data_IF_131770875928
#
_entry.id   IF_131770875928
#
_cell.length_a   1.000
_cell.length_b   1.000
_cell.length_c   1.000
_cell.angle_alpha   90.00
_cell.angle_beta   90.00
_cell.angle_gamma   90.00
#
_symmetry.space_group_name_H-M   'P 1'
#
loop_
_entity.id
_entity.type
_entity.pdbx_description
1 polymer ?
#
# COMPACT_ATOMS: atom_id res chain seq x y z
N UNK A 1 -2.61 31.67 -6.20
CA UNK A 1 -2.97 29.98 -6.03
C UNK A 1 -2.71 29.29 -4.78
N UNK A 2 -2.95 28.72 -4.11
CA UNK A 2 -2.72 28.33 -2.98
C UNK A 2 -2.85 26.56 -3.28
N UNK A 3 -1.25 26.03 -3.37
CA UNK A 3 -1.01 24.40 -3.51
C UNK A 3 -1.93 23.77 -2.11
N UNK A 4 -2.89 22.91 -2.80
CA UNK A 4 -3.66 21.62 -1.77
C UNK A 4 -2.90 20.33 -1.96
N UNK A 5 -1.94 19.74 -1.25
CA UNK A 5 -1.26 18.66 -1.43
C UNK A 5 -2.33 17.84 -1.50
N UNK A 6 -3.12 17.96 -0.43
CA UNK A 6 -4.88 16.48 -0.52
C UNK A 6 -5.32 16.41 -2.03
N UNK A 7 -5.19 17.60 -2.88
CA UNK A 7 -5.16 16.93 -4.45
C UNK A 7 -4.90 15.79 -4.52
N UNK A 8 -3.70 15.47 -4.47
CA UNK A 8 -2.74 14.70 -4.88
C UNK A 8 -2.96 13.26 -3.90
N UNK A 9 -3.25 13.62 -2.71
CA UNK A 9 -3.22 12.47 -1.91
C UNK A 9 -3.74 12.54 -0.01
N UNK A 10 -4.91 12.08 -0.23
CA UNK A 10 -5.57 12.33 1.25
C UNK A 10 -5.95 11.12 2.00
N UNK A 11 -6.33 10.90 3.02
CA UNK A 11 -6.45 10.06 4.36
C UNK A 11 -8.16 10.56 4.23
N UNK A 12 -9.22 9.87 3.85
CA UNK A 12 -10.20 10.55 3.05
C UNK A 12 -11.23 10.26 4.57
N UNK A 13 -10.98 8.80 4.72
CA UNK A 13 -11.89 8.00 6.33
C UNK A 13 -11.19 7.10 6.99
N UNK A 14 -11.21 6.66 7.98
CA UNK A 14 -10.64 5.19 8.94
C UNK A 14 -11.45 4.40 9.16
N UNK A 15 -11.55 3.38 8.84
CA UNK A 15 -12.57 2.10 9.75
C UNK A 15 -11.56 1.08 10.36
N UNK A 16 -12.52 0.69 11.60
CA UNK A 16 -11.97 -0.46 12.23
C UNK A 16 -12.38 -1.72 12.33
N UNK A 17 -12.13 -2.95 12.10
CA UNK A 17 -12.58 -3.96 12.75
C UNK A 17 -12.06 -4.95 14.03
N UNK A 18 -12.96 -4.77 14.78
CA UNK A 18 -12.48 -5.42 16.14
C UNK A 18 -13.43 -6.77 16.67
N UNK A 19 -13.31 -7.78 16.94
CA UNK A 19 -14.08 -8.93 16.94
C UNK A 19 -14.03 -10.28 15.85
N UNK A 20 -15.74 -10.26 15.61
CA UNK A 20 -15.80 -11.61 14.59
C UNK A 20 -16.98 -11.17 13.69
N UNK A 21 -17.71 -9.58 13.96
CA UNK A 21 -18.68 -9.37 12.73
C UNK A 21 -18.06 -9.06 11.51
N UNK A 22 -19.04 -9.73 10.79
CA UNK A 22 -17.87 -8.85 9.04
C UNK A 22 -18.42 -7.55 9.02
N UNK A 23 -17.87 -6.87 7.95
CA UNK A 23 -17.05 -5.58 7.89
C UNK A 23 -17.31 -5.17 6.33
N UNK A 24 -17.97 -4.19 5.62
CA UNK A 24 -17.74 -4.29 4.60
C UNK A 24 -17.19 -2.27 4.43
N UNK A 25 -16.08 -2.30 3.71
CA UNK A 25 -15.36 -0.92 3.37
C UNK A 25 -16.13 -0.30 1.99
N UNK A 26 -16.75 0.43 2.29
CA UNK A 26 -17.22 0.84 0.89
C UNK A 26 -16.34 2.75 0.32
N UNK A 27 -16.95 3.50 -0.40
CA UNK A 27 -16.33 4.59 -0.72
C UNK A 27 -15.31 4.36 -2.01
N UNK A 28 -15.34 5.90 -2.80
CA UNK A 28 -13.92 5.42 -3.56
C UNK A 28 -12.65 5.84 -3.12
N UNK A 29 -11.56 5.48 -3.71
CA UNK A 29 -10.49 5.38 -3.47
C UNK A 29 -9.96 3.88 -3.53
N UNK A 30 -8.83 3.72 -2.39
CA UNK A 30 -8.14 2.94 -2.07
C UNK A 30 -8.08 2.85 -0.54
N UNK A 31 -8.40 1.41 0.03
CA UNK A 31 -8.33 0.87 1.38
C UNK A 31 -6.86 0.31 1.54
N UNK A 32 -6.35 0.85 2.72
CA UNK A 32 -5.20 0.06 3.13
C UNK A 32 -5.36 -0.60 4.68
N UNK A 33 -5.26 -1.47 5.00
CA UNK A 33 -5.09 -1.71 6.01
C UNK A 33 -4.50 -2.66 6.98
N UNK A 34 -4.03 -2.73 8.17
CA UNK A 34 -3.51 -3.84 8.54
C UNK A 34 -4.46 -4.48 9.48
N UNK A 35 -3.98 -6.09 9.58
CA UNK A 35 -4.74 -7.00 10.52
C UNK A 35 -3.17 -7.57 11.22
N UNK A 36 -3.90 -6.97 12.36
CA UNK A 36 -2.88 -6.87 13.82
C UNK A 36 -3.09 -8.32 14.67
N UNK A 37 -4.49 -8.76 14.37
CA UNK A 37 -4.89 -9.92 15.22
C UNK A 37 -6.18 -10.71 13.91
N UNK A 38 -5.64 -12.06 14.39
CA UNK A 38 -6.52 -12.76 13.97
C UNK A 38 -6.76 -13.59 12.34
N UNK A 39 -7.72 -14.11 11.95
CA UNK A 39 -7.37 -14.52 10.82
C UNK A 39 -8.77 -14.19 9.79
N UNK A 40 -8.62 -13.54 9.05
CA UNK A 40 -9.59 -12.95 8.31
C UNK A 40 -9.87 -12.96 6.67
N UNK A 41 -11.54 -13.23 6.00
CA UNK A 41 -11.20 -13.30 5.04
C UNK A 41 -11.57 -12.40 3.51
N UNK A 42 -11.13 -12.18 2.80
CA UNK A 42 -11.36 -11.27 1.98
C UNK A 42 -12.35 -11.74 0.76
N UNK A 43 -13.44 -11.28 0.59
CA UNK A 43 -14.11 -11.47 -0.57
C UNK A 43 -13.64 -11.89 -2.00
N UNK A 44 -13.65 -12.25 -2.99
CA UNK A 44 -12.62 -12.38 -4.03
C UNK A 44 -11.23 -13.22 -4.13
N UNK A 45 -10.67 -13.13 -2.95
CA UNK A 45 -9.83 -12.83 -2.51
C UNK A 45 -9.18 -14.52 -2.26
N UNK A 46 -8.09 -15.39 -2.71
CA UNK A 46 -8.17 -16.72 -2.39
C UNK A 46 -7.41 -17.51 -1.11
N UNK A 47 -7.03 -16.68 -0.56
CA UNK A 47 -6.17 -17.36 0.78
C UNK A 47 -6.57 -15.86 1.84
N UNK A 48 -6.48 -16.92 3.25
CA UNK A 48 -7.30 -15.61 4.56
C UNK A 48 -5.91 -15.01 4.99
N UNK A 49 -6.40 -13.79 5.45
CA UNK A 49 -5.38 -12.40 5.41
C UNK A 49 -4.91 -13.16 6.99
N UNK A 50 -3.70 -13.01 7.38
CA UNK A 50 -2.63 -13.39 8.28
C UNK A 50 -2.52 -12.13 9.37
N UNK A 51 -2.30 -12.33 10.51
CA UNK A 51 -1.73 -10.97 11.77
C UNK A 51 -0.62 -10.78 10.93
N UNK A 52 -0.28 -9.05 10.47
CA UNK A 52 1.12 -8.68 9.83
C UNK A 52 0.44 -8.39 8.73
N UNK A 53 -1.00 -8.92 8.02
CA UNK A 53 -0.94 -8.80 6.74
C UNK A 53 -1.54 -7.26 6.21
N UNK A 54 -1.19 -7.08 5.08
CA UNK A 54 -1.87 -5.25 4.37
C UNK A 54 -2.67 -5.87 3.65
N UNK A 55 -4.02 -5.37 3.90
CA UNK A 55 -5.50 -5.63 3.07
C UNK A 55 -5.13 -4.30 2.44
N UNK A 56 -4.92 -4.17 0.47
CA UNK A 56 -4.74 -3.70 -0.05
C UNK A 56 -6.22 -3.85 -1.20
N UNK A 57 -6.84 -2.50 -1.80
CA UNK A 57 -7.53 -2.67 -2.84
C UNK A 57 -8.66 -1.81 -2.98
N UNK A 58 -9.51 -1.42 -4.08
CA UNK A 58 -10.42 -0.32 -4.13
C UNK A 58 -11.50 -0.93 -3.82
N UNK A 59 -12.77 -0.09 -3.33
CA UNK A 59 -13.68 -0.54 -2.27
C UNK A 59 -15.11 -1.14 -3.71
N UNK A 60 -15.66 -1.95 -3.14
CA UNK A 60 -16.33 -2.19 -1.82
C UNK A 60 -15.27 -3.68 -1.77
N UNK A 61 -14.93 -3.85 -0.45
CA UNK A 61 -14.39 -4.94 -0.05
C UNK A 61 -15.25 -5.39 1.34
N UNK A 62 -15.07 -6.65 1.50
CA UNK A 62 -16.05 -7.32 2.33
C UNK A 62 -15.25 -8.34 2.88
N UNK A 63 -15.08 -8.22 4.73
CA UNK A 63 -14.31 -8.95 5.36
C UNK A 63 -15.13 -9.91 5.98
N UNK A 64 -14.81 -10.83 6.21
CA UNK A 64 -15.34 -12.04 6.82
C UNK A 64 -14.44 -12.55 8.29
N UNK A 65 -14.26 -12.24 9.46
CA UNK A 65 -13.42 -12.84 10.44
C UNK A 65 -13.65 -14.17 10.87
N UNK A 66 -12.64 -15.24 10.68
CA UNK A 66 -12.40 -16.34 10.86
C UNK A 66 -12.27 -16.44 12.25
N UNK A 67 -11.93 -15.51 12.78
CA UNK A 67 -11.36 -15.57 14.50
C UNK A 67 -11.69 -14.23 14.97
N UNK A 68 -11.60 -14.18 16.27
CA UNK A 68 -11.20 -13.00 16.43
C UNK A 68 -10.80 -12.24 16.03
N UNK A 69 -10.84 -10.62 14.79
CA UNK A 69 -9.94 -9.92 14.78
C UNK A 69 -9.55 -8.83 14.96
N UNK A 70 -8.68 -8.35 14.61
CA UNK A 70 -8.14 -6.49 14.82
C UNK A 70 -7.17 -6.00 13.30
N UNK A 71 -8.36 -4.88 12.84
CA UNK A 71 -8.04 -4.39 11.78
C UNK A 71 -8.11 -3.28 11.90
N UNK A 72 -7.28 -2.36 11.33
CA UNK A 72 -7.00 -1.00 11.22
C UNK A 72 -7.47 -0.19 9.60
N UNK A 73 -8.02 0.22 9.07
CA UNK A 73 -7.69 0.54 8.07
C UNK A 73 -7.91 2.17 7.36
N UNK A 74 -7.81 2.46 6.41
CA UNK A 74 -7.80 3.90 6.09
C UNK A 74 -8.02 4.15 4.44
N UNK A 75 -8.85 5.07 3.97
CA UNK A 75 -9.15 5.22 2.45
C UNK A 75 -8.52 6.04 2.02
N UNK A 76 -7.72 6.01 1.23
CA UNK A 76 -6.89 7.09 0.62
C UNK A 76 -7.50 7.61 -0.86
N UNK A 77 -7.73 8.82 -0.95
CA UNK A 77 -7.64 9.49 -2.10
C UNK A 77 -7.16 10.16 -3.07
N UNK A 78 -7.14 10.88 -4.01
CA UNK A 78 -6.53 11.84 -4.50
C UNK A 78 -5.84 11.33 -6.01
N UNK A 79 -5.15 12.32 -6.86
CA UNK A 79 -4.23 12.17 -7.94
C UNK A 79 -3.64 11.07 -7.95
N UNK A 80 -2.89 10.60 -6.67
CA UNK A 80 -1.66 9.48 -7.01
C UNK A 80 -2.44 8.52 -6.75
N UNK A 81 -3.42 8.46 -6.02
CA UNK A 81 -4.32 7.36 -5.74
C UNK A 81 -4.67 6.65 -7.01
N UNK A 82 -5.43 7.57 -7.57
CA UNK A 82 -6.52 7.24 -9.22
C UNK A 82 -5.07 6.44 -9.43
N UNK A 83 -4.09 6.88 -9.83
CA UNK A 83 -2.75 6.47 -10.47
C UNK A 83 -2.11 5.01 -10.40
N UNK A 84 -2.20 5.08 -8.81
CA UNK A 84 -2.29 3.69 -8.01
C UNK A 84 -2.97 3.01 -8.93
N UNK A 85 -4.68 3.05 -8.86
CA UNK A 85 -5.65 2.03 -8.90
C UNK A 85 -5.23 1.71 -10.38
N UNK A 86 -4.65 2.55 -11.17
CA UNK A 86 -5.32 2.05 -12.91
C UNK A 86 -4.07 1.50 -13.07
N UNK A 87 -2.95 0.78 -12.02
CA UNK A 87 -1.97 -0.05 -12.24
C UNK A 87 -2.24 -1.13 -11.30
N UNK A 88 -2.85 -1.12 -10.20
CA UNK A 88 -3.47 -2.08 -9.35
C UNK A 88 -4.10 -2.93 -9.78
N UNK A 89 -4.30 -4.07 -9.41
CA UNK A 89 -5.19 -5.29 -9.55
C UNK A 89 -6.38 -5.23 -8.64
N UNK A 90 -7.02 -6.28 -8.49
CA UNK A 90 -7.78 -6.85 -7.56
C UNK A 90 -7.83 -6.27 -6.10
N UNK A 91 -8.51 -6.15 -5.70
CA UNK A 91 -9.00 -6.26 -3.88
C UNK A 91 -7.56 -7.73 -2.85
N UNK A 92 -6.86 -7.18 -2.40
CA UNK A 92 -5.88 -8.52 -2.02
C UNK A 92 -5.16 -8.57 -0.17
N UNK A 93 -4.95 -9.17 -0.19
CA UNK A 93 -3.82 -9.47 1.32
C UNK A 93 -2.58 -9.57 0.74
N UNK A 94 -1.51 -8.30 0.98
CA UNK A 94 -0.12 -8.48 1.08
C UNK A 94 0.24 -8.41 2.09
N UNK A 95 1.81 -9.13 2.13
CA UNK A 95 2.87 -9.30 2.95
C UNK A 95 3.50 -8.04 3.89
N UNK A 96 2.81 -8.03 4.70
CA UNK A 96 3.58 -6.17 5.80
C UNK A 96 4.68 -6.50 5.96
N UNK A 97 6.55 -7.50 5.78
CA UNK A 97 7.27 -7.24 5.31
C UNK A 97 7.21 -6.53 4.08
N UNK A 98 6.45 -6.48 2.94
CA UNK A 98 6.81 -6.51 1.70
C UNK A 98 6.08 -4.69 1.55
N UNK A 99 5.68 -4.15 3.32
CA UNK A 99 5.32 -2.86 3.10
C UNK A 99 5.39 -1.95 4.23
N UNK A 100 7.21 -1.58 4.11
CA UNK A 100 8.28 -1.37 5.09
C UNK A 100 7.16 -0.18 5.58
N UNK A 101 7.49 -0.25 7.06
CA UNK A 101 6.30 1.04 7.72
C UNK A 101 4.78 1.33 7.63
N UNK A 102 4.37 0.52 6.56
CA UNK A 102 2.70 0.85 6.28
C UNK A 102 1.83 0.52 7.95
N UNK A 103 2.42 -0.09 8.36
CA UNK A 103 1.35 -0.46 9.66
C UNK A 103 1.27 0.72 11.03
N UNK A 104 2.56 1.66 10.51
CA UNK A 104 2.66 2.43 11.88
C UNK A 104 2.24 3.75 11.29
N UNK A 105 2.14 3.49 9.70
CA UNK A 105 1.85 5.13 8.97
C UNK A 105 -0.05 5.25 9.33
N UNK A 106 -0.51 3.66 9.31
CA UNK A 106 -1.36 3.57 9.25
C UNK A 106 -2.20 4.03 10.78
N UNK A 107 -1.15 3.47 11.64
CA UNK A 107 -1.76 3.76 12.98
C UNK A 107 -1.57 5.10 13.67
N UNK A 108 -0.84 6.09 12.69
CA UNK A 108 -0.74 7.22 12.96
C UNK A 108 -1.79 7.75 12.27
N UNK A 109 -2.53 7.87 11.12
CA UNK A 109 -3.28 8.08 10.07
C UNK A 109 -4.97 7.98 10.78
N UNK A 110 -4.73 6.94 11.94
CA UNK A 110 -5.89 7.00 12.57
C UNK A 110 -6.04 7.99 14.05
N UNK A 111 -4.77 8.84 14.10
CA UNK A 111 -4.90 9.93 14.94
C UNK A 111 -4.87 11.42 13.87
N UNK A 112 -3.90 11.52 13.19
CA UNK A 112 -4.11 12.62 12.48
C UNK A 112 -3.87 12.42 11.03
N UNK A 113 -4.49 13.01 10.15
CA UNK A 113 -4.87 12.80 8.82
C UNK A 113 -3.62 14.32 8.32
N UNK A 114 -2.87 13.55 7.31
CA UNK A 114 -2.20 14.40 7.15
C UNK A 114 -1.75 14.02 5.07
N UNK A 115 -1.56 15.04 4.55
CA UNK A 115 -0.90 14.63 3.16
C UNK A 115 0.15 13.69 2.58
N UNK A 116 0.87 14.37 3.41
CA UNK A 116 2.27 13.66 3.55
C UNK A 116 2.01 12.13 4.06
N UNK A 117 1.82 11.81 5.16
CA UNK A 117 1.43 10.46 5.83
C UNK A 117 0.70 9.45 4.71
N UNK A 118 -0.42 9.92 4.15
CA UNK A 118 -1.00 9.64 3.28
C UNK A 118 0.08 8.76 1.47
N UNK A 119 0.47 9.87 1.67
CA UNK A 119 1.30 9.51 0.53
C UNK A 119 2.44 8.66 0.89
N UNK A 120 2.98 8.27 1.93
CA UNK A 120 4.24 7.69 2.63
C UNK A 120 3.89 6.40 2.53
N UNK A 121 2.48 6.50 3.09
CA UNK A 121 1.22 5.21 3.40
C UNK A 121 1.25 4.55 1.67
N UNK A 122 0.94 5.67 0.37
CA UNK A 122 0.85 4.81 -0.78
C UNK A 122 1.94 4.71 -1.13
N UNK A 123 3.24 5.13 -0.91
CA UNK A 123 4.33 4.53 -1.53
C UNK A 123 4.71 3.33 -0.58
N UNK A 124 4.85 2.96 0.36
CA UNK A 124 4.78 1.72 1.24
C UNK A 124 4.26 0.49 0.39
N UNK A 125 2.81 0.82 0.05
CA UNK A 125 1.97 -0.18 -0.01
C UNK A 125 2.59 -0.47 -1.56
N UNK A 126 3.22 0.70 -2.68
CA UNK A 126 3.26 0.79 -4.04
C UNK A 126 4.36 -0.41 -4.41
N UNK A 127 5.42 -0.46 -3.22
CA UNK A 127 6.47 -1.72 -3.07
C UNK A 127 5.87 -2.80 -2.91
N UNK A 128 5.01 -3.52 -2.48
CA UNK A 128 4.54 -4.62 -2.32
C UNK A 128 3.79 -4.77 -3.65
N UNK A 129 4.05 -4.22 -4.36
CA UNK A 129 3.32 -4.49 -6.08
C UNK A 129 4.42 -4.68 -6.82
N UNK A 130 5.68 -4.21 -6.82
CA UNK A 130 7.22 -4.11 -7.01
C UNK A 130 7.23 -6.10 -6.66
N UNK A 131 7.20 -6.21 -5.18
CA UNK A 131 7.71 -7.30 -4.57
C UNK A 131 6.48 -8.36 -5.50
N UNK A 132 5.65 -8.37 -5.51
CA UNK A 132 4.30 -9.17 -6.01
C UNK A 132 4.61 -9.54 -7.85
N UNK A 133 5.25 -8.48 -8.44
CA UNK A 133 5.41 -8.91 -9.82
C UNK A 133 6.73 -8.48 -10.27
N UNK A 134 7.37 -9.19 -10.45
CA UNK A 134 8.58 -9.56 -10.69
C UNK A 134 8.78 -9.19 -12.52
N UNK A 135 9.62 -8.63 -12.46
CA UNK A 135 9.99 -8.10 -14.21
C UNK A 135 10.43 -9.41 -14.52
N UNK A 136 9.85 -9.31 -16.33
CA UNK A 136 10.28 -10.47 -17.20
C UNK A 136 11.77 -10.42 -17.38
N UNK A 137 12.76 -11.40 -17.25
CA UNK A 137 13.73 -11.85 -17.45
C UNK A 137 14.80 -10.49 -17.91
N UNK A 138 14.26 -10.45 -19.26
CA UNK A 138 14.58 -9.76 -19.93
C UNK A 138 14.58 -7.88 -19.66
N UNK A 139 13.61 -8.09 -18.82
CA UNK A 139 13.28 -6.18 -18.85
C UNK A 139 13.75 -6.16 -17.49
N UNK A 140 14.20 -6.77 -16.81
CA UNK A 140 15.13 -7.23 -15.50
C UNK A 140 16.53 -6.81 -16.19
N UNK A 141 17.14 -7.47 -16.64
CA UNK A 141 18.54 -6.81 -17.21
C UNK A 141 18.45 -5.81 -18.18
N UNK A 142 17.55 -5.58 -18.63
CA UNK A 142 17.41 -3.93 -19.55
C UNK A 142 17.81 -2.92 -17.70
N UNK A 143 16.66 -2.74 -17.36
CA UNK A 143 16.96 -2.08 -15.93
C UNK A 143 18.12 -2.27 -15.55
N UNK A 144 18.95 -3.55 -15.03
CA UNK A 144 20.24 -3.49 -14.51
C UNK A 144 21.37 -2.77 -15.27
N UNK A 145 21.16 -2.89 -16.60
CA UNK A 145 22.08 -2.25 -17.86
C UNK A 145 22.07 -0.51 -17.42
N UNK A 146 20.78 -0.17 -17.65
CA UNK A 146 20.13 1.16 -17.69
C UNK A 146 20.77 1.75 -16.37
N UNK A 147 20.70 1.20 -14.71
CA UNK A 147 21.81 1.48 -13.92
C UNK A 147 22.73 1.49 -13.72
N UNK A 148 23.70 0.83 -14.10
CA UNK A 148 24.81 0.53 -14.23
C UNK A 148 25.46 1.80 -15.28
N UNK A 149 24.78 2.06 -16.58
CA UNK A 149 25.42 3.31 -17.37
C UNK A 149 25.19 4.34 -16.64
N UNK A 150 23.97 4.75 -16.08
CA UNK A 150 23.92 5.83 -15.41
C UNK A 150 25.05 5.90 -14.34
N UNK A 151 24.86 5.12 -13.34
CA UNK A 151 25.66 5.03 -12.43
C UNK A 151 27.27 5.68 -13.21
N UNK A 152 27.37 5.00 -14.42
CA UNK A 152 29.03 4.89 -14.14
C UNK A 152 29.25 6.93 -15.08
N UNK A 153 28.18 7.00 -16.15
CA UNK A 153 28.14 8.33 -16.84
C UNK A 153 27.69 9.06 -16.27
N UNK A 154 27.19 9.26 -14.97
CA UNK A 154 27.45 10.43 -13.82
C UNK A 154 28.33 10.57 -12.52
N UNK A 155 29.49 9.69 -13.03
CA UNK A 155 30.34 9.31 -11.79
C UNK A 155 29.74 9.37 -10.49
N UNK A 156 29.14 8.44 -10.43
CA UNK A 156 28.47 8.14 -9.15
C UNK A 156 29.58 7.68 -8.27
N UNK A 157 30.56 6.63 -8.74
CA UNK A 157 31.59 6.46 -8.16
C UNK A 157 32.50 7.47 -8.04
N UNK A 158 32.48 8.37 -9.29
CA UNK A 158 33.12 9.51 -8.39
C UNK A 158 32.81 10.05 -7.40
N UNK A 159 31.49 10.68 -7.70
CA UNK A 159 30.73 11.23 -6.98
C UNK A 159 31.04 10.81 -5.35
N UNK A 160 31.44 9.67 -5.30
CA UNK A 160 32.01 8.89 -4.93
C UNK A 160 33.07 8.71 -4.97
N UNK A 161 33.51 9.01 -5.90
CA UNK A 161 34.35 8.64 -6.46
C UNK A 161 34.62 8.35 -7.28
N UNK A 162 33.78 8.45 -7.08
CA UNK A 162 33.35 8.07 -7.69
C UNK A 162 32.50 7.64 -7.44
N UNK A 163 31.54 7.13 -6.74
CA UNK A 163 30.66 6.36 -6.66
C UNK A 163 30.86 5.40 -6.16
#
# INVERSE_FOLDING_TARGET
MIFDPEIYCNAAENAELDGSTPLTLAGNGLWVGVLSRGECLLDGYDRPGQSGDILLGPAPLTLTPQTDCHLLAVRLTGHCTDAYLLQSGAARWADGAACPGAAELIAQLHGIHTAAMAYALLCAVGKADETARPLPPLVAEAVAAIRQNYMALYGVEELSEQL
#
